data_IF_627876895072
#
_entry.id   IF_627876895072
#
_cell.length_a   1.000
_cell.length_b   1.000
_cell.length_c   1.000
_cell.angle_alpha   90.00
_cell.angle_beta   90.00
_cell.angle_gamma   90.00
#
_symmetry.space_group_name_H-M   'P 1'
#
loop_
_entity.id
_entity.type
_entity.pdbx_description
1 polymer ?
#
# COMPACT_ATOMS: atom_id res chain seq x y z
N UNK A 1 -20.67 78.83 -19.93
CA UNK A 1 -21.17 78.67 -21.32
C UNK A 1 -20.21 78.62 -22.25
N UNK A 2 -19.46 77.14 -22.88
CA UNK A 2 -18.37 76.89 -23.66
C UNK A 2 -16.84 77.40 -22.58
N UNK A 3 -16.08 76.53 -22.75
CA UNK A 3 -16.35 75.42 -23.74
C UNK A 3 -14.66 74.04 -22.85
N UNK A 4 -15.16 72.88 -22.86
CA UNK A 4 -13.88 71.72 -22.41
C UNK A 4 -12.80 71.91 -24.00
N UNK A 5 -11.88 72.24 -23.29
CA UNK A 5 -10.46 72.07 -24.11
C UNK A 5 -9.38 71.09 -23.15
N UNK A 6 -9.30 69.67 -23.53
CA UNK A 6 -8.67 68.71 -22.86
C UNK A 6 -7.07 68.53 -23.77
N UNK A 7 -5.84 69.02 -23.12
CA UNK A 7 -4.60 67.38 -23.29
C UNK A 7 -3.58 67.80 -24.73
N UNK A 8 -2.54 68.51 -24.25
CA UNK A 8 -1.69 68.53 -24.87
C UNK A 8 -0.39 68.53 -24.07
N UNK A 9 0.34 66.93 -23.31
CA UNK A 9 1.03 66.15 -23.85
C UNK A 9 2.55 66.83 -23.24
N UNK A 10 2.95 65.97 -22.52
CA UNK A 10 5.05 66.74 -21.88
C UNK A 10 5.56 66.05 -20.98
N UNK A 11 5.62 63.95 -21.02
CA UNK A 11 6.64 63.15 -20.49
C UNK A 11 7.53 63.53 -20.25
N UNK A 12 8.52 64.18 -19.61
CA UNK A 12 9.63 63.48 -18.78
C UNK A 12 10.60 64.49 -17.40
N UNK A 13 10.56 63.95 -17.01
CA UNK A 13 11.67 63.68 -15.92
C UNK A 13 11.74 64.67 -14.32
N UNK A 14 11.98 63.93 -13.74
CA UNK A 14 13.20 64.47 -12.49
C UNK A 14 11.93 64.68 -11.09
N UNK A 15 12.11 63.63 -10.33
CA UNK A 15 12.25 63.98 -8.45
C UNK A 15 12.97 62.79 -8.32
N UNK A 16 14.58 63.33 -7.82
CA UNK A 16 15.17 62.28 -7.33
C UNK A 16 14.44 62.10 -5.43
N UNK A 17 14.58 61.37 -5.16
CA UNK A 17 15.54 60.61 -3.87
C UNK A 17 14.15 61.28 -2.77
N UNK A 18 13.44 60.48 -1.75
CA UNK A 18 13.60 60.59 -0.43
C UNK A 18 13.68 59.04 -0.28
N UNK A 19 14.41 59.04 0.55
CA UNK A 19 15.02 57.68 1.28
C UNK A 19 14.05 57.36 2.60
N UNK A 20 13.03 56.13 2.82
CA UNK A 20 12.58 56.16 3.52
C UNK A 20 12.91 54.54 3.99
N UNK A 21 13.92 54.68 5.47
CA UNK A 21 13.43 53.38 5.94
C UNK A 21 13.66 51.91 5.65
N UNK A 22 14.70 51.20 6.00
CA UNK A 22 15.11 49.95 6.82
C UNK A 22 14.19 48.58 5.81
N UNK A 23 15.34 48.03 5.05
CA UNK A 23 15.03 46.43 4.73
C UNK A 23 15.23 46.13 6.67
N UNK A 24 14.33 45.72 7.21
CA UNK A 24 14.33 44.54 7.83
C UNK A 24 14.80 43.40 7.29
N UNK A 25 15.57 42.44 7.37
CA UNK A 25 15.74 40.73 6.53
C UNK A 25 15.01 39.87 7.28
N UNK A 26 13.86 39.24 5.93
CA UNK A 26 13.96 37.56 6.92
C UNK A 26 13.48 37.47 7.95
N UNK A 27 12.44 36.90 8.69
CA UNK A 27 12.35 36.13 9.86
C UNK A 27 11.03 35.28 9.23
N UNK A 28 11.81 33.93 8.90
CA UNK A 28 11.24 32.57 9.31
C UNK A 28 9.89 32.21 8.32
N UNK A 29 9.93 31.82 7.06
CA UNK A 29 9.21 29.98 7.18
C UNK A 29 10.34 29.20 6.68
N UNK A 30 10.87 28.32 7.76
CA UNK A 30 11.15 26.96 7.86
C UNK A 30 11.08 26.26 6.45
N UNK A 31 12.23 26.67 5.27
CA UNK A 31 12.15 25.94 4.45
C UNK A 31 13.21 24.70 5.01
N UNK A 32 13.37 23.66 5.86
CA UNK A 32 14.36 22.49 5.96
C UNK A 32 14.85 21.95 4.43
N UNK A 33 15.63 22.15 4.32
CA UNK A 33 16.60 21.87 3.24
C UNK A 33 16.09 19.90 2.69
N UNK A 34 14.74 20.12 1.99
CA UNK A 34 15.01 18.40 1.29
C UNK A 34 16.54 17.77 1.08
N UNK A 35 16.35 16.96 1.62
CA UNK A 35 17.32 15.59 1.41
C UNK A 35 17.40 16.11 -0.04
N UNK A 36 18.87 15.39 -0.37
CA UNK A 36 18.70 15.19 -1.95
C UNK A 36 18.81 14.46 -2.07
N UNK A 37 17.47 13.60 -3.33
CA UNK A 37 17.86 12.58 -3.66
C UNK A 37 18.45 10.85 -2.72
N UNK A 38 17.89 10.68 -2.14
CA UNK A 38 17.21 9.15 -2.07
C UNK A 38 16.54 8.67 -2.88
N UNK A 39 16.74 8.41 -4.07
CA UNK A 39 16.30 7.33 -5.07
C UNK A 39 16.50 6.17 -4.68
N UNK A 40 15.53 5.83 -3.40
CA UNK A 40 15.60 4.94 -3.12
C UNK A 40 14.29 3.56 -4.27
N UNK A 41 15.17 3.63 -5.69
CA UNK A 41 14.54 2.16 -6.32
C UNK A 41 14.49 1.49 -5.42
N UNK A 42 13.26 1.26 -4.67
CA UNK A 42 12.63 -0.13 -4.27
C UNK A 42 12.00 -1.00 -5.10
N UNK A 43 13.05 -1.49 -6.17
CA UNK A 43 13.22 -2.91 -7.20
C UNK A 43 13.33 -3.83 -6.15
N UNK A 44 12.43 -4.03 -4.67
CA UNK A 44 12.63 -5.07 -4.21
C UNK A 44 11.57 -6.23 -4.17
N UNK A 45 11.93 -7.01 -4.54
CA UNK A 45 10.82 -8.54 -4.45
C UNK A 45 11.25 -8.64 -2.91
N UNK A 46 9.90 -9.36 -2.40
CA UNK A 46 9.71 -8.92 -0.73
C UNK A 46 10.80 -10.72 -0.38
N UNK A 47 11.17 -10.31 0.81
CA UNK A 47 11.97 -11.32 1.56
C UNK A 47 10.98 -12.96 1.52
N UNK A 48 11.78 -13.61 1.55
CA UNK A 48 10.97 -15.10 2.17
C UNK A 48 10.52 -15.02 3.45
N UNK A 49 10.75 -14.46 4.24
CA UNK A 49 10.00 -13.73 5.38
C UNK A 49 8.86 -13.09 5.44
N UNK A 50 9.10 -11.69 4.72
CA UNK A 50 7.60 -11.18 4.69
C UNK A 50 6.57 -11.81 3.60
N UNK A 51 7.44 -12.83 2.59
CA UNK A 51 6.07 -13.76 1.83
C UNK A 51 5.48 -14.56 2.63
N UNK A 52 6.10 -15.06 3.81
CA UNK A 52 5.46 -16.12 4.74
C UNK A 52 4.62 -15.60 5.57
N UNK A 53 4.69 -13.95 6.29
CA UNK A 53 3.93 -13.19 7.11
C UNK A 53 2.77 -12.88 6.19
N UNK A 54 2.99 -12.96 4.83
CA UNK A 54 1.89 -12.34 3.91
C UNK A 54 0.68 -13.80 3.52
N UNK A 55 1.41 -14.81 3.57
CA UNK A 55 0.23 -15.83 3.46
C UNK A 55 -0.18 -16.09 4.74
N UNK A 56 0.39 -16.41 5.48
CA UNK A 56 -0.03 -16.23 7.18
C UNK A 56 -0.76 -15.61 7.14
N UNK A 57 -0.94 -14.19 7.24
CA UNK A 57 -2.07 -13.18 7.23
C UNK A 57 -3.38 -13.22 6.44
N UNK A 58 -2.98 -13.74 4.91
CA UNK A 58 -4.34 -14.09 4.33
C UNK A 58 -5.34 -15.35 4.79
N UNK A 59 -4.19 -16.83 5.19
CA UNK A 59 -4.87 -17.44 5.81
C UNK A 59 -5.88 -17.21 6.89
N UNK A 60 -5.14 -16.61 7.78
CA UNK A 60 -5.95 -15.76 9.43
C UNK A 60 -7.29 -15.35 8.81
N UNK A 61 -7.48 -14.28 7.87
CA UNK A 61 -8.20 -13.37 7.14
C UNK A 61 -9.72 -14.75 6.63
N UNK A 62 -9.24 -15.68 6.30
CA UNK A 62 -9.74 -16.46 5.51
C UNK A 62 -10.58 -17.54 6.45
N UNK A 63 -9.49 -17.83 7.64
CA UNK A 63 -10.42 -18.27 8.48
C UNK A 63 -11.32 -17.88 8.91
N UNK A 64 -10.91 -16.55 9.58
CA UNK A 64 -12.28 -15.61 10.32
C UNK A 64 -13.28 -15.95 9.30
N UNK A 65 -13.24 -16.03 7.92
CA UNK A 65 -14.53 -16.07 6.64
C UNK A 65 -14.71 -17.12 7.22
N UNK A 66 -14.33 -18.23 7.35
CA UNK A 66 -14.73 -19.69 7.77
C UNK A 66 -15.38 -19.72 8.91
N UNK A 67 -15.13 -18.89 10.12
CA UNK A 67 -15.75 -18.81 11.37
C UNK A 67 -17.12 -18.33 11.56
N UNK A 68 -17.31 -17.10 10.18
CA UNK A 68 -18.74 -16.33 9.83
C UNK A 68 -19.76 -17.01 9.35
N UNK A 69 -19.47 -18.58 8.77
CA UNK A 69 -19.97 -19.29 8.06
C UNK A 69 -20.31 -20.82 9.44
N UNK A 70 -19.93 -20.19 10.59
CA UNK A 70 -19.91 -21.52 11.39
C UNK A 70 -18.98 -22.36 11.51
N UNK A 71 -17.76 -22.27 11.17
CA UNK A 71 -16.91 -23.22 11.48
C UNK A 71 -15.72 -22.53 12.77
N UNK A 72 -15.68 -22.31 13.85
CA UNK A 72 -15.15 -21.54 14.29
C UNK A 72 -14.03 -22.41 14.85
N UNK A 73 -13.60 -23.27 14.65
CA UNK A 73 -12.44 -23.99 15.12
C UNK A 73 -11.49 -24.30 13.82
N UNK A 74 -11.69 -23.52 12.70
CA UNK A 74 -10.94 -23.73 11.88
C UNK A 74 -9.70 -22.80 11.63
N UNK A 75 -8.42 -22.81 11.90
CA UNK A 75 -7.14 -21.83 11.70
C UNK A 75 -6.57 -21.60 10.23
N UNK A 76 -5.82 -20.71 10.42
CA UNK A 76 -5.00 -20.30 9.12
C UNK A 76 -3.91 -21.91 8.97
N UNK A 77 -3.29 -21.95 9.59
CA UNK A 77 -2.90 -23.63 9.46
C UNK A 77 -3.50 -24.30 8.91
N UNK A 78 -4.48 -24.37 9.28
CA UNK A 78 -5.46 -25.80 8.89
C UNK A 78 -6.14 -25.13 7.19
N UNK A 79 -6.21 -23.95 6.91
CA UNK A 79 -6.57 -23.32 5.57
C UNK A 79 -4.78 -23.69 4.72
N UNK A 80 -3.79 -23.35 5.55
CA UNK A 80 -2.86 -23.58 4.85
C UNK A 80 -2.67 -25.25 4.18
N UNK A 81 -2.59 -25.98 4.89
CA UNK A 81 -2.34 -27.17 4.63
C UNK A 81 -3.60 -27.92 3.79
N UNK A 82 -4.53 -27.51 3.96
CA UNK A 82 -5.19 -27.91 2.58
C UNK A 82 -5.04 -27.18 1.31
N UNK A 83 -4.32 -26.07 1.51
CA UNK A 83 -3.60 -25.44 0.00
C UNK A 83 -2.98 -26.02 -0.30
N UNK A 84 -1.92 -26.21 0.44
CA UNK A 84 -0.01 -26.69 0.03
C UNK A 84 -0.39 -28.47 0.01
N UNK A 85 -1.65 -29.24 0.58
CA UNK A 85 -1.58 -30.59 -0.05
C UNK A 85 -1.65 -30.37 -1.68
N UNK A 86 -2.33 -29.82 -2.80
CA UNK A 86 -2.46 -29.74 -3.92
C UNK A 86 -0.67 -29.52 -4.15
N UNK A 87 0.30 -29.07 -3.57
CA UNK A 87 1.39 -28.55 -4.23
C UNK A 87 2.35 -29.80 -3.55
N UNK A 88 2.44 -30.45 -2.86
CA UNK A 88 3.24 -32.05 -2.36
C UNK A 88 3.63 -32.49 -3.95
N UNK A 89 2.93 -32.82 -4.76
CA UNK A 89 3.72 -33.49 -5.70
C UNK A 89 3.94 -32.64 -6.61
N UNK A 90 3.57 -31.37 -7.07
CA UNK A 90 3.81 -30.47 -8.21
C UNK A 90 5.08 -29.05 -7.58
N UNK A 91 5.18 -29.24 -6.56
CA UNK A 91 5.86 -28.09 -6.23
C UNK A 91 4.94 -26.73 -5.52
N UNK A 92 5.28 -25.79 -4.82
CA UNK A 92 5.41 -24.45 -4.65
C UNK A 92 5.30 -23.62 -6.16
N UNK A 93 3.73 -23.36 -6.82
CA UNK A 93 3.65 -22.34 -7.33
C UNK A 93 4.28 -20.90 -7.29
N UNK A 94 3.90 -20.01 -7.83
CA UNK A 94 4.04 -18.73 -7.87
C UNK A 94 3.11 -18.13 -6.54
N UNK A 95 3.33 -16.90 -6.15
CA UNK A 95 3.15 -16.57 -4.74
C UNK A 95 1.44 -16.09 -5.49
N UNK A 96 1.11 -15.31 -6.82
CA UNK A 96 -0.18 -15.13 -6.76
C UNK A 96 -1.28 -16.28 -7.11
N UNK A 97 -0.84 -17.43 -7.07
CA UNK A 97 -1.10 -18.59 -7.95
C UNK A 97 -1.82 -19.05 -6.11
N UNK A 98 -0.89 -19.14 -5.69
CA UNK A 98 -0.87 -19.97 -4.26
C UNK A 98 -2.37 -18.20 -3.33
N UNK A 99 -2.08 -17.51 -3.44
CA UNK A 99 -3.33 -16.58 -2.68
C UNK A 99 -4.06 -16.32 -3.63
N UNK A 100 -4.46 -16.77 -4.90
CA UNK A 100 -5.52 -16.97 -5.70
C UNK A 100 -6.18 -18.46 -5.10
N UNK A 101 -5.38 -19.70 -4.74
CA UNK A 101 -6.01 -20.67 -4.18
C UNK A 101 -6.35 -20.27 -2.87
N UNK A 102 -6.07 -19.66 -1.95
CA UNK A 102 -6.93 -19.37 -0.80
C UNK A 102 -7.52 -18.28 -0.78
N UNK A 103 -7.95 -17.43 -1.38
CA UNK A 103 -8.73 -16.55 -1.61
C UNK A 103 -10.29 -17.17 -2.34
N UNK A 104 -9.69 -18.19 -2.86
CA UNK A 104 -10.96 -19.12 -3.75
C UNK A 104 -11.16 -20.39 -3.73
N UNK A 105 -10.78 -20.86 -2.18
CA UNK A 105 -11.36 -21.98 -1.09
C UNK A 105 -12.72 -21.76 -0.74
N UNK A 106 -13.11 -22.74 -1.02
CA UNK A 106 -14.81 -22.54 -0.55
C UNK A 106 -14.54 -23.84 0.29
N UNK A 107 -15.66 -23.88 1.60
CA UNK A 107 -15.82 -24.49 2.86
C UNK A 107 -15.98 -25.95 2.09
N UNK A 108 -16.79 -26.24 0.62
CA UNK A 108 -17.34 -27.84 0.82
C UNK A 108 -16.03 -28.61 0.25
N UNK A 109 -14.51 -27.45 -0.43
CA UNK A 109 -13.16 -28.45 -0.83
C UNK A 109 -12.82 -28.89 0.47
N UNK A 110 -13.18 -27.85 1.65
CA UNK A 110 -12.12 -27.79 2.95
C UNK A 110 -12.61 -29.05 3.66
N UNK A 111 -13.48 -29.09 3.69
CA UNK A 111 -14.67 -30.05 4.35
C UNK A 111 -13.97 -31.50 3.82
N UNK A 112 -14.19 -31.72 2.70
CA UNK A 112 -13.89 -32.84 1.76
C UNK A 112 -12.55 -33.30 1.74
N UNK A 113 -11.67 -31.95 1.77
CA UNK A 113 -10.22 -32.09 2.75
C UNK A 113 -9.87 -32.80 4.03
N UNK A 114 -10.43 -31.87 5.01
CA UNK A 114 -10.91 -32.36 6.30
C UNK A 114 -11.03 -33.68 6.61
N UNK A 115 -12.05 -34.87 5.64
CA UNK A 115 -12.77 -36.19 5.78
C UNK A 115 -11.30 -36.83 5.43
N UNK A 116 -10.89 -36.38 4.64
CA UNK A 116 -9.93 -37.27 3.89
C UNK A 116 -8.41 -37.18 4.83
N UNK A 117 -7.85 -36.37 5.25
CA UNK A 117 -6.60 -35.96 5.90
C UNK A 117 -7.05 -36.58 7.18
N UNK A 118 -7.74 -36.84 7.81
CA UNK A 118 -7.78 -37.57 9.19
C UNK A 118 -7.74 -39.21 8.59
N UNK A 119 -7.80 -40.03 7.44
CA UNK A 119 -7.15 -41.22 6.74
C UNK A 119 -5.60 -41.26 6.62
N UNK A 120 -5.16 -40.43 6.30
CA UNK A 120 -3.94 -39.76 5.51
C UNK A 120 -3.29 -40.15 7.00
N UNK A 121 -3.37 -39.88 8.13
CA UNK A 121 -2.70 -39.19 9.45
C UNK A 121 -2.62 -40.44 10.34
N UNK A 122 -2.95 -41.50 9.94
CA UNK A 122 -3.41 -42.94 10.44
C UNK A 122 -2.64 -43.78 10.33
N UNK A 123 -0.84 -43.56 10.01
CA UNK A 123 0.04 -45.06 9.71
C UNK A 123 -0.82 -46.05 10.68
N UNK A 124 -1.43 -47.30 10.58
CA UNK A 124 -1.39 -49.16 11.05
C UNK A 124 -0.59 -49.23 11.66
#
# INVERSE_FOLDING_TARGET
MEKDDPQHSGSLRDTAADNNSTEHPAEEDSYSPLPAASEQEHSGGLSEQELNESIESICNSKAEEFHMLGYEQVTGSDIWDCVSDKYLKSGIPPLHRVINDILSLKTTQFMNWMTMSIYKDRPF
#
